data_IF_612244236825
#
_entry.id   IF_612244236825
#
_cell.length_a   1.000
_cell.length_b   1.000
_cell.length_c   1.000
_cell.angle_alpha   90.00
_cell.angle_beta   90.00
_cell.angle_gamma   90.00
#
_symmetry.space_group_name_H-M   'P 1'
#
loop_
_entity.id
_entity.type
_entity.pdbx_description
1 polymer ?
#
# COMPACT_ATOMS: atom_id res chain seq x y z
N UNK A 1 -57.68 8.04 52.34
CA UNK A 1 -56.82 7.94 53.07
C UNK A 1 -55.63 9.27 52.81
N UNK A 2 -56.34 10.52 52.09
CA UNK A 2 -55.89 11.75 53.24
C UNK A 2 -54.20 11.38 53.78
N UNK A 3 -53.49 12.79 53.09
CA UNK A 3 -53.97 14.41 52.92
C UNK A 3 -52.36 14.84 52.11
N UNK A 4 -53.10 16.02 50.83
CA UNK A 4 -52.41 17.02 50.86
C UNK A 4 -51.69 17.80 51.79
N UNK A 5 -51.33 19.16 51.23
CA UNK A 5 -50.72 19.79 50.59
C UNK A 5 -49.57 20.46 49.82
N UNK A 6 -49.56 21.66 49.15
CA UNK A 6 -48.38 22.67 48.99
C UNK A 6 -47.72 22.64 47.49
N UNK A 7 -47.57 23.88 46.67
CA UNK A 7 -48.31 24.61 46.11
C UNK A 7 -48.57 24.58 44.94
N UNK A 8 -48.73 24.73 43.34
CA UNK A 8 -49.26 25.91 43.02
C UNK A 8 -48.70 27.38 43.09
N UNK A 9 -48.52 28.30 41.86
CA UNK A 9 -49.43 28.67 40.77
C UNK A 9 -48.70 29.31 39.49
N UNK A 10 -49.03 29.22 38.55
CA UNK A 10 -49.09 29.50 37.13
C UNK A 10 -48.39 31.11 36.95
N UNK A 11 -48.09 31.07 35.56
CA UNK A 11 -48.94 31.39 34.27
C UNK A 11 -48.16 31.85 33.50
N UNK A 12 -48.40 31.43 31.80
CA UNK A 12 -48.55 32.08 30.86
C UNK A 12 -47.74 32.31 29.82
N UNK A 13 -47.46 32.18 28.84
CA UNK A 13 -46.77 33.26 27.85
C UNK A 13 -46.61 32.17 26.52
N UNK A 14 -46.76 32.33 25.20
CA UNK A 14 -46.12 31.65 23.89
C UNK A 14 -45.37 32.92 23.69
N UNK A 15 -44.79 32.17 22.18
CA UNK A 15 -43.61 32.73 21.37
C UNK A 15 -42.57 33.37 21.74
N UNK A 16 -41.51 32.63 20.97
CA UNK A 16 -40.39 33.66 20.16
C UNK A 16 -40.06 32.24 19.51
N UNK A 17 -40.46 32.50 18.12
CA UNK A 17 -39.21 31.21 17.00
C UNK A 17 -38.05 32.74 16.97
N UNK A 18 -37.15 32.28 16.98
CA UNK A 18 -35.45 33.31 16.61
C UNK A 18 -34.70 32.56 16.70
N UNK A 19 -33.50 32.11 15.86
CA UNK A 19 -31.85 32.09 15.64
C UNK A 19 -31.65 31.05 16.64
N UNK A 20 -31.78 29.75 15.98
CA UNK A 20 -31.10 29.22 14.86
C UNK A 20 -29.34 29.59 15.94
N UNK A 21 -28.94 28.79 16.84
CA UNK A 21 -27.78 28.74 17.26
C UNK A 21 -26.45 28.28 16.63
N UNK A 22 -26.29 29.25 15.81
CA UNK A 22 -24.94 29.14 15.08
C UNK A 22 -24.03 28.88 15.82
N UNK A 23 -23.73 27.77 16.38
CA UNK A 23 -22.39 27.47 16.95
C UNK A 23 -22.47 26.32 15.44
N UNK A 24 -21.35 27.86 15.03
CA UNK A 24 -21.49 27.54 13.48
C UNK A 24 -20.02 26.61 13.31
N UNK A 25 -20.01 25.11 12.99
CA UNK A 25 -18.97 24.30 12.39
C UNK A 25 -18.05 25.02 12.08
N UNK A 26 -17.11 24.82 12.50
CA UNK A 26 -16.12 25.67 12.28
C UNK A 26 -14.93 24.74 11.40
N UNK A 27 -15.57 24.78 9.83
CA UNK A 27 -14.94 23.79 8.99
C UNK A 27 -14.17 24.75 8.02
N UNK A 28 -13.05 25.15 8.46
CA UNK A 28 -12.35 26.28 7.16
C UNK A 28 -10.77 25.58 7.63
N UNK A 29 -9.56 24.97 6.77
CA UNK A 29 -8.47 24.68 6.84
C UNK A 29 -7.93 25.96 7.46
N UNK A 30 -7.04 25.45 8.76
CA UNK A 30 -6.27 26.74 9.26
C UNK A 30 -5.71 27.35 8.00
N UNK A 31 -5.52 29.04 8.28
CA UNK A 31 -5.22 30.04 6.95
C UNK A 31 -3.76 29.95 6.98
N UNK A 32 -3.29 29.39 7.36
CA UNK A 32 -1.63 29.50 7.33
C UNK A 32 -1.13 27.30 7.53
N UNK A 33 -2.01 26.92 7.42
CA UNK A 33 -1.24 25.34 7.64
C UNK A 33 -0.48 25.46 6.01
N UNK A 34 1.05 24.92 6.64
CA UNK A 34 1.81 24.94 5.19
C UNK A 34 1.63 23.23 5.41
N UNK A 35 1.73 22.84 4.71
CA UNK A 35 1.43 20.77 4.15
C UNK A 35 2.93 20.66 2.99
N UNK A 36 2.92 20.95 2.18
CA UNK A 36 3.23 21.46 0.91
C UNK A 36 4.44 21.91 0.86
N UNK A 37 5.51 21.98 -0.12
CA UNK A 37 6.56 22.58 -0.57
C UNK A 37 6.02 24.11 -1.40
N UNK A 38 4.91 23.44 -2.21
CA UNK A 38 3.50 23.85 -2.97
C UNK A 38 3.03 25.51 -2.06
N UNK A 39 2.80 24.81 -0.93
CA UNK A 39 1.76 26.30 -0.18
C UNK A 39 3.34 27.36 0.26
N UNK A 40 4.19 27.02 0.51
CA UNK A 40 5.47 27.78 1.15
C UNK A 40 6.09 28.52 -0.65
N UNK A 41 5.57 27.62 -1.60
CA UNK A 41 5.60 28.77 -2.56
C UNK A 41 4.74 29.51 -2.61
N UNK A 42 3.43 29.26 -2.61
CA UNK A 42 2.20 30.07 -3.11
C UNK A 42 2.52 31.24 -1.75
N UNK A 43 2.79 31.34 -0.53
CA UNK A 43 2.68 32.31 0.44
C UNK A 43 3.96 32.74 0.27
N UNK A 44 4.93 32.52 -0.54
CA UNK A 44 5.91 33.68 -1.17
C UNK A 44 6.23 34.46 -2.25
N UNK A 45 5.01 33.90 -3.36
CA UNK A 45 4.40 34.57 -4.20
C UNK A 45 3.71 36.14 -3.96
N UNK A 46 2.76 35.81 -2.93
CA UNK A 46 2.06 36.77 -1.71
C UNK A 46 2.42 37.83 -1.31
N UNK A 47 3.88 37.96 -0.91
CA UNK A 47 4.63 38.53 0.21
C UNK A 47 6.18 39.00 0.11
N UNK A 48 6.45 38.40 -1.44
CA UNK A 48 7.25 39.34 -2.33
C UNK A 48 6.94 40.19 -3.28
N UNK A 49 8.10 40.76 -3.24
CA UNK A 49 7.93 42.39 -4.55
C UNK A 49 7.96 41.46 -5.70
N UNK A 50 7.66 41.62 -6.56
CA UNK A 50 7.38 41.57 -8.38
C UNK A 50 9.03 41.04 -8.47
N UNK A 51 10.20 41.93 -8.29
CA UNK A 51 11.42 42.16 -8.89
C UNK A 51 11.77 40.93 -8.19
N UNK A 52 11.97 40.59 -7.26
CA UNK A 52 12.61 39.59 -5.73
C UNK A 52 12.22 38.36 -6.66
N UNK A 53 10.97 38.47 -6.17
CA UNK A 53 9.83 37.31 -7.12
C UNK A 53 10.50 36.53 -7.87
N UNK A 54 10.62 37.28 -9.00
CA UNK A 54 11.30 36.40 -10.46
C UNK A 54 12.33 36.39 -10.26
N UNK A 55 13.30 37.02 -9.71
CA UNK A 55 14.16 36.41 -9.82
C UNK A 55 14.55 35.06 -9.26
N UNK A 56 13.54 34.72 -8.19
CA UNK A 56 13.88 33.49 -7.72
C UNK A 56 13.21 32.53 -8.36
N UNK A 57 11.59 32.83 -8.79
CA UNK A 57 10.60 31.58 -9.72
C UNK A 57 11.42 31.66 -11.18
N UNK A 58 12.10 32.33 -12.09
CA UNK A 58 12.22 32.42 -13.49
C UNK A 58 13.73 31.17 -13.33
N UNK A 59 13.41 30.81 -14.30
CA UNK A 59 14.61 30.08 -15.28
C UNK A 59 14.92 30.76 -16.38
N UNK A 60 16.15 29.91 -16.99
CA UNK A 60 16.86 30.74 -18.32
C UNK A 60 16.29 30.26 -19.33
N UNK A 61 16.26 31.27 -20.31
CA UNK A 61 15.68 31.45 -21.45
C UNK A 61 14.03 31.31 -21.21
N UNK A 62 13.62 30.06 -22.17
CA UNK A 62 12.36 29.90 -22.10
C UNK A 62 11.76 29.45 -21.31
N UNK A 63 12.73 28.39 -20.17
CA UNK A 63 12.16 28.48 -19.06
C UNK A 63 12.12 26.71 -19.09
N UNK A 64 12.62 26.06 -20.10
CA UNK A 64 12.18 24.75 -20.89
C UNK A 64 12.53 23.97 -19.52
N UNK A 65 13.80 23.66 -19.48
CA UNK A 65 14.10 23.35 -18.27
C UNK A 65 13.92 22.99 -16.96
N UNK A 66 13.52 24.19 -16.91
CA UNK A 66 12.81 24.31 -15.23
C UNK A 66 11.27 23.97 -15.34
N UNK A 67 10.63 23.39 -16.45
CA UNK A 67 9.21 22.69 -16.61
C UNK A 67 9.81 21.49 -16.56
N UNK A 68 10.30 21.40 -17.14
CA UNK A 68 10.94 19.41 -17.79
C UNK A 68 11.79 19.02 -16.04
N UNK A 69 12.17 19.69 -15.64
CA UNK A 69 13.21 19.58 -14.31
C UNK A 69 11.65 18.92 -13.15
N UNK A 70 10.58 19.97 -13.33
CA UNK A 70 9.54 19.41 -12.39
C UNK A 70 8.35 18.36 -12.90
N UNK A 71 8.27 18.19 -14.09
CA UNK A 71 7.62 17.25 -15.11
C UNK A 71 8.45 15.86 -14.76
N UNK A 72 10.01 16.27 -14.50
CA UNK A 72 10.42 14.77 -14.32
C UNK A 72 9.81 14.47 -13.05
N UNK A 73 9.97 14.74 -12.05
CA UNK A 73 9.16 13.85 -10.48
C UNK A 73 7.99 13.97 -10.44
N UNK A 74 7.44 14.02 -11.79
CA UNK A 74 5.64 13.83 -11.87
C UNK A 74 5.57 12.71 -12.56
N UNK A 75 6.67 12.11 -13.24
CA UNK A 75 6.22 11.13 -14.16
C UNK A 75 5.65 9.85 -13.45
N UNK A 76 4.84 8.93 -14.45
CA UNK A 76 3.80 7.94 -13.76
C UNK A 76 5.02 6.83 -13.80
N UNK A 77 4.99 6.38 -12.96
CA UNK A 77 5.98 4.94 -12.63
C UNK A 77 5.28 3.99 -12.87
N UNK A 78 3.94 3.98 -13.33
CA UNK A 78 3.45 2.89 -14.65
C UNK A 78 4.22 2.12 -15.93
N UNK A 79 4.44 1.41 -16.00
CA UNK A 79 4.80 0.70 -16.75
C UNK A 79 4.21 -0.82 -16.89
N UNK A 80 5.00 -1.87 -18.00
CA UNK A 80 4.45 -3.31 -18.02
C UNK A 80 5.29 -4.07 -17.72
N UNK A 81 4.86 -5.41 -16.65
CA UNK A 81 5.82 -6.37 -16.75
C UNK A 81 5.32 -7.61 -16.98
N UNK A 82 6.41 -8.03 -18.35
CA UNK A 82 5.45 -9.63 -18.56
C UNK A 82 4.40 -9.37 -19.50
N UNK A 83 3.99 -8.25 -20.15
CA UNK A 83 2.40 -7.81 -20.76
C UNK A 83 1.64 -7.52 -19.12
N UNK A 84 1.79 -7.23 -18.07
CA UNK A 84 0.77 -7.18 -17.03
C UNK A 84 1.09 -5.36 -16.95
N UNK A 85 0.28 -4.78 -16.91
CA UNK A 85 0.27 -3.49 -16.50
C UNK A 85 0.91 -3.52 -14.79
N UNK A 86 1.75 -2.51 -14.40
CA UNK A 86 2.02 -2.19 -13.27
C UNK A 86 2.29 -0.59 -12.79
N UNK A 87 1.54 -0.37 -11.22
CA UNK A 87 1.72 0.85 -10.72
C UNK A 87 3.00 1.58 -10.78
N UNK A 88 4.34 0.38 -10.78
CA UNK A 88 5.24 0.89 -10.57
C UNK A 88 6.79 0.14 -11.11
N UNK A 89 7.96 0.33 -11.66
CA UNK A 89 8.86 -0.80 -11.75
C UNK A 89 9.30 -1.74 -10.53
N UNK A 90 8.62 -1.97 -9.80
CA UNK A 90 9.13 -2.92 -8.42
C UNK A 90 7.99 -3.89 -8.21
N UNK A 91 8.41 -5.19 -7.95
CA UNK A 91 7.78 -6.59 -7.63
C UNK A 91 8.18 -6.78 -6.29
N UNK A 92 7.71 -7.92 -5.91
CA UNK A 92 7.78 -8.58 -4.27
C UNK A 92 8.65 -9.71 -4.77
N UNK A 93 10.36 -9.88 -4.12
CA UNK A 93 10.90 -10.91 -4.74
C UNK A 93 10.76 -12.06 -3.84
N UNK A 94 10.86 -13.39 -4.25
CA UNK A 94 10.29 -14.78 -3.71
C UNK A 94 11.46 -14.49 -2.34
N UNK A 95 9.93 -14.97 -1.55
CA UNK A 95 10.90 -15.20 0.32
C UNK A 95 9.98 -16.20 0.74
N UNK A 96 10.48 -17.40 1.09
CA UNK A 96 9.96 -18.65 1.51
C UNK A 96 9.65 -18.20 2.94
N UNK A 97 8.24 -19.05 3.11
CA UNK A 97 7.78 -18.96 4.75
C UNK A 97 7.26 -18.17 5.02
N UNK A 98 6.76 -17.26 4.62
CA UNK A 98 5.98 -15.58 5.28
C UNK A 98 5.45 -15.95 6.62
N UNK A 99 4.47 -16.93 7.16
CA UNK A 99 3.51 -17.48 8.30
C UNK A 99 5.09 -17.33 9.33
N UNK A 100 6.25 -17.62 9.38
CA UNK A 100 7.17 -17.04 10.55
C UNK A 100 7.50 -15.96 10.27
N UNK A 101 7.43 -14.62 9.86
CA UNK A 101 7.19 -13.09 10.24
C UNK A 101 5.89 -12.64 10.91
N UNK A 102 4.72 -13.17 9.88
CA UNK A 102 3.36 -12.42 10.54
C UNK A 102 2.04 -13.55 10.03
N UNK A 103 1.25 -14.02 10.44
CA UNK A 103 0.68 -15.04 10.75
C UNK A 103 -0.42 -14.83 9.22
N UNK A 104 -0.80 -13.75 9.05
CA UNK A 104 -1.07 -13.82 7.79
C UNK A 104 -0.64 -14.10 6.38
N UNK A 105 1.07 -14.51 6.34
CA UNK A 105 1.74 -14.67 5.58
C UNK A 105 2.02 -14.54 4.19
N UNK A 106 1.74 -15.29 2.90
CA UNK A 106 2.00 -14.87 2.15
C UNK A 106 0.64 -14.42 1.42
N UNK A 107 -0.89 -14.39 2.34
CA UNK A 107 -1.97 -13.95 1.72
C UNK A 107 -2.02 -12.25 2.00
N UNK A 108 -1.31 -11.95 3.20
CA UNK A 108 -0.81 -10.76 3.59
C UNK A 108 -0.05 -9.87 2.58
N UNK A 109 1.22 -10.69 1.93
CA UNK A 109 1.66 -9.60 0.95
C UNK A 109 1.02 -9.78 -0.47
N UNK A 110 0.42 -11.25 -0.56
CA UNK A 110 -0.28 -10.90 -2.26
C UNK A 110 -1.64 -9.45 -2.08
N UNK A 111 -2.14 -9.63 -1.00
CA UNK A 111 -3.25 -8.30 -0.71
C UNK A 111 -2.36 -6.92 -1.19
N UNK A 112 -0.99 -6.84 -0.40
CA UNK A 112 -0.60 -5.77 -0.25
C UNK A 112 -0.24 -5.89 -1.91
N UNK A 113 0.00 -6.45 -2.15
CA UNK A 113 0.74 -6.76 -4.45
C UNK A 113 -0.20 -5.59 -4.86
N UNK A 114 -1.47 -6.53 -4.83
CA UNK A 114 -2.82 -6.40 -5.10
C UNK A 114 -2.84 -4.75 -5.16
N UNK A 115 -2.94 -4.27 -3.90
CA UNK A 115 -3.31 -2.97 -3.56
C UNK A 115 -2.54 -1.92 -4.50
N UNK A 116 -1.52 -2.18 -3.94
CA UNK A 116 0.15 -1.86 -5.13
C UNK A 116 -0.35 -2.01 -6.19
N UNK A 117 -1.07 -2.54 -6.74
CA UNK A 117 -0.46 -2.70 -8.15
C UNK A 117 0.44 -3.03 -8.86
N UNK A 118 0.66 -3.90 -7.80
CA UNK A 118 2.38 -4.67 -8.90
C UNK A 118 2.27 -5.99 -8.75
N UNK A 119 3.78 -6.74 -9.19
CA UNK A 119 3.84 -8.05 -8.97
C UNK A 119 4.04 -8.98 -7.96
N UNK A 120 4.01 -9.95 -7.65
CA UNK A 120 4.36 -10.58 -6.06
C UNK A 120 5.05 -12.19 -6.56
N UNK A 121 6.30 -12.57 -6.62
CA UNK A 121 6.95 -13.53 -6.88
C UNK A 121 6.57 -14.33 -5.92
N UNK A 122 5.59 -15.75 -5.85
CA UNK A 122 5.44 -16.42 -4.93
C UNK A 122 6.67 -17.67 -4.94
N UNK A 123 7.07 -17.66 -3.59
CA UNK A 123 7.70 -19.04 -3.31
C UNK A 123 7.72 -20.51 -3.44
N UNK A 124 8.01 -21.67 -4.37
CA UNK A 124 7.76 -22.88 -4.03
C UNK A 124 7.89 -23.29 -2.45
N UNK A 125 8.47 -22.56 -1.68
CA UNK A 125 8.10 -23.00 -0.02
C UNK A 125 7.82 -21.71 0.70
N UNK A 126 6.48 -21.50 0.01
CA UNK A 126 5.49 -20.78 0.56
C UNK A 126 4.88 -21.58 1.56
N UNK A 127 4.10 -21.16 2.73
CA UNK A 127 3.25 -21.36 3.95
C UNK A 127 1.43 -21.57 3.62
N UNK A 128 1.10 -21.01 2.46
CA UNK A 128 -0.20 -21.19 2.19
C UNK A 128 -0.41 -21.44 0.16
N UNK A 129 -1.38 -22.58 -0.01
CA UNK A 129 -1.39 -23.34 -1.07
C UNK A 129 -1.57 -21.69 -1.97
N UNK A 130 -1.25 -22.15 -3.34
CA UNK A 130 -1.30 -21.51 -4.56
C UNK A 130 -2.68 -20.88 -4.51
N UNK A 131 -3.96 -21.62 -4.30
CA UNK A 131 -4.98 -21.82 -4.60
C UNK A 131 -5.67 -20.43 -3.58
N UNK A 132 -5.33 -20.62 -2.16
CA UNK A 132 -6.02 -20.17 -0.97
C UNK A 132 -5.20 -18.80 -1.07
N UNK A 133 -3.76 -18.42 -1.64
CA UNK A 133 -3.41 -17.36 -2.31
C UNK A 133 -4.22 -16.41 -3.31
N UNK A 134 -4.81 -17.22 -3.91
CA UNK A 134 -5.43 -16.69 -5.67
C UNK A 134 -6.64 -16.16 -4.94
N UNK A 135 -7.93 -16.92 -4.14
CA UNK A 135 -8.58 -16.78 -3.05
C UNK A 135 -9.01 -15.59 -2.81
N UNK A 136 -7.79 -15.41 -1.79
CA UNK A 136 -7.59 -13.91 -0.80
C UNK A 136 -7.02 -12.58 -2.04
N UNK A 137 -6.50 -13.34 -3.09
CA UNK A 137 -6.00 -11.68 -3.50
C UNK A 137 -5.77 -12.04 -5.26
N UNK A 138 -7.55 -12.12 -5.74
CA UNK A 138 -8.18 -12.35 -6.69
C UNK A 138 -7.71 -11.81 -7.83
N UNK A 139 -7.16 -10.45 -8.08
CA UNK A 139 -6.77 -9.60 -8.59
C UNK A 139 -5.39 -9.36 -8.53
N UNK A 140 -4.52 -9.96 -8.18
CA UNK A 140 -2.64 -9.97 -7.85
C UNK A 140 -2.33 -10.35 -9.26
N UNK A 141 -1.35 -9.76 -9.46
CA UNK A 141 -0.45 -10.48 -10.29
C UNK A 141 0.59 -11.05 -9.94
N UNK A 142 0.47 -12.30 -9.90
CA UNK A 142 1.27 -13.63 -9.31
C UNK A 142 1.79 -14.32 -10.09
N UNK A 143 3.57 -14.18 -9.74
CA UNK A 143 4.19 -15.23 -10.95
C UNK A 143 4.73 -16.31 -9.77
N UNK A 144 5.00 -17.54 -10.02
CA UNK A 144 5.56 -18.05 -9.79
C UNK A 144 6.92 -18.48 -9.15
N UNK A 145 7.89 -18.78 -8.25
CA UNK A 145 9.62 -19.15 -8.11
C UNK A 145 9.21 -20.11 -8.01
N UNK A 146 10.11 -21.23 -9.20
CA UNK A 146 10.15 -22.54 -9.10
C UNK A 146 11.50 -23.24 -8.78
N UNK A 147 11.95 -23.76 -7.97
CA UNK A 147 12.67 -25.22 -7.98
C UNK A 147 12.33 -26.34 -8.45
N UNK A 148 13.09 -26.85 -9.41
CA UNK A 148 12.70 -27.92 -9.71
C UNK A 148 13.00 -29.24 -8.98
N UNK A 149 12.08 -30.33 -8.22
CA UNK A 149 12.39 -31.10 -7.55
C UNK A 149 12.91 -32.46 -8.39
N UNK A 150 13.79 -33.52 -7.70
CA UNK A 150 14.16 -34.35 -7.91
C UNK A 150 12.96 -35.20 -9.20
N UNK A 151 12.09 -35.21 -7.92
CA UNK A 151 10.23 -35.89 -8.88
C UNK A 151 10.29 -35.03 -9.65
N UNK A 152 10.23 -35.07 -10.59
CA UNK A 152 9.53 -34.33 -11.77
C UNK A 152 8.24 -34.06 -11.73
N UNK A 153 6.93 -35.16 -11.57
CA UNK A 153 5.54 -34.71 -11.54
C UNK A 153 5.25 -34.06 -9.96
N UNK A 154 6.19 -33.61 -9.24
CA UNK A 154 5.70 -32.68 -8.31
C UNK A 154 6.08 -30.97 -8.85
N UNK A 155 7.39 -31.25 -9.53
CA UNK A 155 7.19 -29.62 -10.40
C UNK A 155 6.03 -30.17 -11.66
N UNK A 156 5.66 -30.80 -12.09
CA UNK A 156 4.68 -30.86 -13.03
C UNK A 156 3.39 -30.32 -13.05
N UNK A 157 2.70 -30.66 -11.63
CA UNK A 157 1.75 -30.94 -10.71
C UNK A 157 1.57 -29.19 -10.53
N UNK A 158 2.99 -28.62 -9.62
CA UNK A 158 2.75 -27.58 -9.55
C UNK A 158 2.72 -26.41 -10.57
N UNK A 159 3.27 -26.20 -11.24
CA UNK A 159 3.58 -25.78 -12.14
C UNK A 159 1.49 -25.31 -13.42
N UNK A 160 1.23 -26.79 -12.93
CA UNK A 160 -0.21 -26.80 -13.45
C UNK A 160 -1.15 -26.53 -12.74
N UNK A 161 -0.96 -26.60 -11.22
CA UNK A 161 -2.04 -25.53 -10.65
C UNK A 161 -1.60 -23.90 -10.17
N UNK A 162 -0.36 -23.54 -10.63
CA UNK A 162 0.00 -22.11 -10.97
C UNK A 162 -1.02 -21.70 -11.87
N UNK A 163 -0.54 -22.54 -13.44
CA UNK A 163 -1.65 -22.25 -14.57
C UNK A 163 -3.08 -22.25 -14.08
N UNK A 164 -3.87 -22.97 -13.61
CA UNK A 164 -5.18 -23.22 -13.35
C UNK A 164 -5.20 -22.14 -12.15
N UNK A 165 -5.00 -21.40 -11.09
CA UNK A 165 -4.65 -20.32 -10.23
C UNK A 165 -4.77 -19.16 -10.98
N UNK A 166 -4.15 -19.03 -12.02
CA UNK A 166 -4.09 -17.44 -13.04
C UNK A 166 -2.60 -17.23 -12.83
N UNK A 167 -1.69 -17.61 -12.76
CA UNK A 167 -0.56 -17.17 -12.34
C UNK A 167 0.45 -17.16 -13.48
N UNK A 168 0.90 -15.91 -13.90
CA UNK A 168 1.17 -15.21 -15.64
C UNK A 168 2.49 -15.11 -15.77
N UNK A 169 3.25 -16.03 -14.41
CA UNK A 169 4.72 -15.94 -15.26
C UNK A 169 5.39 -16.93 -14.45
N UNK A 170 6.39 -17.89 -15.07
CA UNK A 170 7.40 -18.68 -13.94
C UNK A 170 8.68 -17.92 -13.58
N UNK A 171 9.58 -18.02 -12.51
CA UNK A 171 10.99 -17.45 -12.57
C UNK A 171 11.76 -18.89 -11.72
N UNK A 172 12.17 -19.38 -12.94
CA UNK A 172 13.40 -20.78 -12.50
C UNK A 172 14.12 -20.15 -11.12
N UNK A 173 14.53 -20.76 -10.47
CA UNK A 173 15.52 -20.06 -9.59
C UNK A 173 17.06 -21.76 -9.79
N UNK A 174 18.11 -21.01 -10.69
CA UNK A 174 18.88 -22.35 -10.81
C UNK A 174 20.18 -21.98 -10.15
N UNK A 175 20.37 -20.54 -8.95
CA UNK A 175 21.60 -20.42 -8.54
C UNK A 175 21.93 -21.47 -7.02
N UNK A 176 20.34 -21.87 -6.18
CA UNK A 176 20.76 -22.94 -5.05
C UNK A 176 20.44 -24.31 -5.63
N UNK A 177 21.70 -25.09 -6.11
CA UNK A 177 21.52 -26.72 -6.53
C UNK A 177 21.52 -27.17 -5.14
N UNK A 178 22.55 -26.64 -4.57
CA UNK A 178 22.51 -27.57 -3.15
C UNK A 178 22.66 -26.21 -1.77
N UNK A 179 21.96 -26.43 -0.86
CA UNK A 179 21.50 -25.33 0.12
C UNK A 179 22.66 -24.74 0.69
N UNK A 180 22.96 -23.50 0.20
CA UNK A 180 24.04 -22.83 1.36
C UNK A 180 24.27 -22.93 2.73
N UNK A 181 25.21 -22.96 3.49
CA UNK A 181 25.79 -23.22 4.67
C UNK A 181 25.45 -21.67 4.94
N UNK A 182 24.35 -21.48 5.96
CA UNK A 182 24.13 -20.57 7.03
C UNK A 182 24.75 -20.74 7.97
N UNK A 183 25.48 -19.46 8.44
CA UNK A 183 26.20 -20.26 9.97
C UNK A 183 25.77 -19.71 10.53
N UNK A 184 24.67 -19.00 10.70
CA UNK A 184 24.06 -18.62 12.09
C UNK A 184 23.10 -19.43 12.05
N UNK A 185 22.39 -20.18 10.90
CA UNK A 185 21.07 -21.23 11.31
C UNK A 185 22.23 -22.56 11.68
N UNK A 186 22.88 -22.50 11.53
CA UNK A 186 23.72 -23.88 12.18
C UNK A 186 23.96 -23.97 13.61
N UNK A 187 24.86 -22.69 14.16
CA UNK A 187 24.71 -21.91 15.17
C UNK A 187 23.52 -22.24 15.86
N UNK A 188 22.17 -22.14 15.47
CA UNK A 188 20.90 -21.40 16.19
C UNK A 188 19.85 -22.77 16.15
N UNK A 189 20.47 -23.99 14.95
CA UNK A 189 20.10 -25.18 15.11
C UNK A 189 18.43 -25.12 14.31
N UNK A 190 18.62 -24.37 13.57
CA UNK A 190 16.66 -23.90 13.56
C UNK A 190 16.50 -24.76 12.44
N UNK A 191 15.14 -24.95 13.02
CA UNK A 191 14.18 -25.74 12.15
C UNK A 191 13.17 -25.17 12.16
N UNK A 192 12.41 -25.16 10.78
CA UNK A 192 11.03 -24.69 10.78
C UNK A 192 10.10 -25.08 12.04
N UNK A 193 9.30 -24.26 12.24
CA UNK A 193 8.27 -24.66 13.76
C UNK A 193 7.62 -25.28 12.98
N UNK A 194 6.60 -26.08 13.77
CA UNK A 194 6.18 -27.83 13.35
C UNK A 194 4.30 -27.78 13.10
N UNK A 195 4.08 -26.10 13.48
CA UNK A 195 3.11 -25.30 12.91
C UNK A 195 3.18 -24.95 11.88
N UNK A 196 3.81 -24.83 10.81
CA UNK A 196 4.39 -24.50 9.65
C UNK A 196 5.03 -25.72 8.59
N UNK A 197 5.20 -27.08 8.92
CA UNK A 197 5.71 -27.74 8.67
C UNK A 197 4.86 -28.87 7.78
#
# INVERSE_FOLDING_TARGET
>A
MISDPDQLVDSHGAHNESAGDASQIKNGPAENTIVTVDDLHRIALLKLDATVRDYYESGADMEQTLRENVEAFLRSLKTTMLGREVNMPVGIAPSAMQKMAHADGECGTANASQEAGTVMILSTLCTISLEEIREKAPDAILWLQLYVFKNRSITEDLIRRAECSNFSAIVLTVDAPTWGQRIVDVRNRFTIPENLS
#
